data_IF_559219181940
#
_entry.id   IF_559219181940
#
_cell.length_a   1.000
_cell.length_b   1.000
_cell.length_c   1.000
_cell.angle_alpha   90.00
_cell.angle_beta   90.00
_cell.angle_gamma   90.00
#
_symmetry.space_group_name_H-M   'P 1'
#
loop_
_entity.id
_entity.type
_entity.pdbx_description
1 polymer ?
#
# COMPACT_ATOMS: atom_id res chain seq x y z
N UNK A 1 -31.18 8.33 25.91
CA UNK A 1 -31.33 8.88 25.04
C UNK A 1 -30.04 9.47 24.58
N UNK A 2 -28.81 9.39 23.38
CA UNK A 2 -28.56 9.56 22.80
C UNK A 2 -28.84 11.22 22.34
N UNK A 3 -28.13 12.52 22.42
CA UNK A 3 -28.18 13.52 22.51
C UNK A 3 -28.16 13.71 20.95
N UNK A 4 -28.18 14.73 19.91
CA UNK A 4 -28.31 15.10 18.65
C UNK A 4 -26.72 15.04 18.16
N UNK A 5 -25.72 15.25 19.27
CA UNK A 5 -24.81 15.78 18.91
C UNK A 5 -23.57 14.68 18.82
N UNK A 6 -24.17 13.28 20.35
CA UNK A 6 -24.20 12.30 20.17
C UNK A 6 -24.12 11.40 19.27
N UNK A 7 -25.07 11.38 18.75
CA UNK A 7 -25.76 10.74 17.51
C UNK A 7 -25.10 10.97 16.04
N UNK A 8 -24.34 12.55 15.95
CA UNK A 8 -23.95 13.08 14.55
C UNK A 8 -22.53 12.22 14.86
N UNK A 9 -21.86 12.21 15.97
CA UNK A 9 -20.77 11.97 16.34
C UNK A 9 -20.32 10.48 15.68
N UNK A 10 -21.45 9.82 16.25
CA UNK A 10 -21.64 8.25 16.05
C UNK A 10 -21.50 8.21 14.61
N UNK A 11 -22.37 9.05 13.59
CA UNK A 11 -22.25 8.53 12.33
C UNK A 11 -21.17 8.86 11.83
N UNK A 12 -20.50 10.63 11.92
CA UNK A 12 -19.12 10.81 11.46
C UNK A 12 -18.69 9.39 11.73
N UNK A 13 -18.54 9.02 12.98
CA UNK A 13 -17.03 7.91 12.97
C UNK A 13 -17.55 6.67 12.47
N UNK A 14 -18.76 6.65 11.82
CA UNK A 14 -18.87 5.44 10.96
C UNK A 14 -18.95 5.55 9.83
N UNK A 15 -19.09 6.60 9.10
CA UNK A 15 -18.92 7.43 7.62
C UNK A 15 -17.28 7.28 7.91
N UNK A 16 -16.08 7.75 9.07
CA UNK A 16 -14.94 7.71 8.36
C UNK A 16 -14.63 6.61 8.53
N UNK A 17 -14.79 5.06 8.93
CA UNK A 17 -14.79 3.85 9.81
C UNK A 17 -15.12 3.10 8.09
N UNK A 18 -15.76 3.07 7.64
CA UNK A 18 -16.15 3.54 6.27
C UNK A 18 -15.09 3.31 5.27
N UNK A 19 -14.98 4.47 5.20
CA UNK A 19 -14.06 5.64 4.23
C UNK A 19 -12.26 5.09 4.06
N UNK A 20 -12.50 4.37 5.93
CA UNK A 20 -10.79 4.41 6.14
C UNK A 20 -10.88 2.83 6.42
N UNK A 21 -10.04 2.32 5.50
CA UNK A 21 -10.20 0.80 5.71
C UNK A 21 -9.32 0.31 6.57
N UNK A 22 -9.13 -0.90 7.25
CA UNK A 22 -7.65 -1.04 8.33
C UNK A 22 -6.78 -1.04 7.75
N UNK A 23 -5.38 -1.16 8.00
CA UNK A 23 -4.36 -1.56 7.36
C UNK A 23 -4.71 -2.97 7.29
N UNK A 24 -4.91 -3.95 7.92
CA UNK A 24 -5.22 -5.57 7.58
C UNK A 24 -6.01 -5.57 6.74
N UNK A 25 -7.17 -5.10 6.57
CA UNK A 25 -8.11 -5.45 5.50
C UNK A 25 -7.43 -4.82 3.90
N UNK A 26 -7.05 -3.87 4.24
CA UNK A 26 -6.06 -3.38 2.89
C UNK A 26 -4.72 -4.12 2.25
N UNK A 27 -4.28 -4.73 3.60
CA UNK A 27 -3.37 -5.28 3.12
C UNK A 27 -3.59 -6.70 2.19
N UNK A 28 -4.89 -7.32 2.72
CA UNK A 28 -5.22 -8.49 2.34
C UNK A 28 -5.66 -8.04 1.08
N UNK A 29 -6.25 -6.87 0.85
CA UNK A 29 -7.08 -6.56 -0.20
C UNK A 29 -6.07 -6.41 -1.62
N UNK A 30 -4.70 -6.37 -0.99
CA UNK A 30 -3.79 -5.67 -2.04
C UNK A 30 -3.10 -6.77 -2.44
N UNK A 31 -2.76 -8.18 -1.34
CA UNK A 31 -2.54 -9.47 -1.72
C UNK A 31 -3.25 -10.31 -2.74
N UNK A 32 -4.66 -10.17 -2.59
CA UNK A 32 -5.62 -10.73 -3.57
C UNK A 32 -5.57 -10.31 -4.60
N UNK A 33 -5.19 -8.50 -5.51
CA UNK A 33 -5.37 -7.88 -6.06
C UNK A 33 -4.28 -8.34 -7.01
N UNK A 34 -3.19 -8.60 -6.66
CA UNK A 34 -1.60 -8.44 -6.76
C UNK A 34 -1.90 -10.86 -7.08
N UNK A 35 -2.32 -11.38 -6.53
CA UNK A 35 -3.01 -12.67 -7.22
C UNK A 35 -3.91 -12.76 -8.34
N UNK A 36 -4.37 -11.73 -8.12
CA UNK A 36 -5.64 -12.21 -9.63
C UNK A 36 -4.74 -11.39 -11.04
N UNK A 37 -4.08 -10.76 -11.00
CA UNK A 37 -3.12 -10.31 -11.80
C UNK A 37 -1.90 -11.36 -11.93
N UNK A 38 -1.67 -12.79 -11.35
CA UNK A 38 -0.84 -13.30 -11.30
C UNK A 38 0.59 -13.65 -10.75
N UNK A 39 0.34 -12.37 -10.15
CA UNK A 39 1.76 -12.08 -9.48
C UNK A 39 1.57 -12.85 -7.94
N UNK A 40 2.47 -12.34 -7.26
CA UNK A 40 2.67 -12.21 -5.88
C UNK A 40 2.83 -11.01 -4.81
N UNK A 41 2.16 -11.27 -3.52
CA UNK A 41 2.56 -9.90 -2.97
C UNK A 41 3.14 -10.58 -2.05
N UNK A 42 4.44 -10.27 -1.45
CA UNK A 42 5.30 -11.24 -0.39
C UNK A 42 5.66 -10.18 1.02
N UNK A 43 5.23 -10.61 2.49
CA UNK A 43 5.65 -9.69 3.27
C UNK A 43 7.51 -9.76 2.75
N UNK A 44 7.68 -8.75 3.14
CA UNK A 44 9.14 -8.39 3.64
C UNK A 44 9.38 -7.78 5.00
N UNK A 45 10.23 -8.17 5.89
CA UNK A 45 10.85 -7.98 7.39
C UNK A 45 12.43 -8.02 7.07
N UNK A 46 13.25 -6.67 7.45
CA UNK A 46 14.32 -7.34 7.80
C UNK A 46 14.24 -6.32 9.61
N UNK A 47 15.20 -7.23 10.22
CA UNK A 47 15.34 -6.88 11.47
C UNK A 47 16.42 -5.91 11.65
N UNK A 48 18.02 -6.24 10.79
CA UNK A 48 18.95 -5.72 10.65
C UNK A 48 18.38 -3.60 10.17
N UNK A 49 17.98 -4.37 9.30
CA UNK A 49 17.86 -2.88 8.88
C UNK A 49 16.39 -2.50 8.30
N UNK A 50 15.51 -1.61 9.70
CA UNK A 50 14.49 -1.49 9.26
C UNK A 50 13.97 -0.47 8.62
N UNK A 51 12.62 -0.33 8.44
CA UNK A 51 11.90 1.15 7.30
C UNK A 51 11.35 0.56 6.30
N UNK A 52 11.92 -0.53 5.90
CA UNK A 52 11.73 -0.86 4.36
C UNK A 52 10.15 -1.18 4.61
N UNK A 53 9.39 -1.35 3.17
CA UNK A 53 8.05 -1.25 2.60
C UNK A 53 7.62 -2.42 3.27
N UNK A 54 6.29 -2.83 3.34
CA UNK A 54 5.55 -4.20 4.14
C UNK A 54 5.90 -5.04 3.38
N UNK A 55 5.55 -4.92 1.92
CA UNK A 55 5.08 -5.56 0.54
C UNK A 55 5.82 -5.55 -0.46
N UNK A 56 6.88 -6.56 -1.52
CA UNK A 56 7.26 -6.84 -2.17
C UNK A 56 6.27 -7.45 -3.26
N UNK A 57 5.97 -6.87 -4.14
CA UNK A 57 5.24 -6.93 -5.12
C UNK A 57 5.97 -7.97 -6.69
N UNK A 58 6.00 -8.52 -6.87
CA UNK A 58 5.99 -9.32 -8.65
C UNK A 58 5.01 -9.69 -9.27
N UNK A 59 5.19 -9.26 -10.58
CA UNK A 59 4.35 -9.41 -11.41
C UNK A 59 4.80 -10.30 -11.95
N UNK A 60 4.22 -10.41 -13.62
CA UNK A 60 4.63 -11.49 -14.66
C UNK A 60 5.38 -9.86 -15.69
N UNK A 61 6.27 -10.62 -15.76
CA UNK A 61 7.31 -9.79 -16.77
C UNK A 61 8.09 -8.92 -16.07
N UNK A 62 8.51 -9.83 -14.92
CA UNK A 62 9.49 -8.74 -14.05
C UNK A 62 9.00 -7.37 -13.32
N UNK A 63 8.06 -7.41 -13.54
CA UNK A 63 7.73 -5.81 -12.94
C UNK A 63 7.28 -5.94 -11.42
N UNK A 64 8.35 -5.18 -10.46
CA UNK A 64 8.25 -5.11 -9.51
C UNK A 64 8.10 -4.05 -8.71
N UNK A 65 7.16 -3.94 -7.43
CA UNK A 65 7.05 -2.58 -6.79
C UNK A 65 6.95 -3.07 -5.37
N UNK A 66 7.83 -1.61 -4.65
CA UNK A 66 7.66 -2.10 -3.62
C UNK A 66 6.64 -1.20 -2.53
N UNK A 67 5.31 -1.62 -1.52
CA UNK A 67 4.70 -1.06 -0.94
C UNK A 67 4.45 -1.15 0.45
N UNK A 68 4.29 0.50 0.64
CA UNK A 68 4.05 0.40 2.19
C UNK A 68 2.38 1.05 2.58
N UNK A 69 1.96 -0.15 3.47
CA UNK A 69 0.58 -0.42 3.74
C UNK A 69 0.16 0.39 5.04
N UNK A 70 -0.48 1.96 4.79
CA UNK A 70 -1.11 2.66 6.08
C UNK A 70 -2.12 3.32 5.84
N UNK A 71 -3.14 3.45 7.31
CA UNK A 71 -4.80 3.40 7.05
C UNK A 71 -4.39 4.95 6.54
N UNK A 72 -5.71 5.18 6.35
CA UNK A 72 -5.90 6.77 5.36
C UNK A 72 -5.46 7.83 6.54
N UNK A 73 -4.70 8.73 6.32
CA UNK A 73 -4.42 9.95 7.04
C UNK A 73 -3.34 9.52 7.94
N UNK A 74 -2.64 8.09 8.01
CA UNK A 74 -1.20 7.99 8.72
C UNK A 74 -0.24 8.57 7.50
N UNK A 75 0.68 8.65 8.13
CA UNK A 75 2.02 8.97 7.20
C UNK A 75 3.17 8.12 7.65
N UNK A 76 4.04 7.47 6.45
CA UNK A 76 5.30 7.22 6.72
C UNK A 76 5.89 7.45 8.04
N UNK A 77 6.64 6.90 8.60
CA UNK A 77 7.83 7.67 9.47
C UNK A 77 9.23 7.91 8.75
N UNK A 78 9.85 8.70 9.01
CA UNK A 78 11.02 9.25 8.69
C UNK A 78 11.84 8.48 7.94
N UNK A 79 12.46 7.19 8.70
CA UNK A 79 13.00 6.48 7.95
C UNK A 79 12.34 5.65 6.80
N UNK A 80 10.97 4.89 7.21
CA UNK A 80 10.23 4.26 6.17
C UNK A 80 10.54 5.21 4.80
N UNK A 81 10.30 6.92 4.72
CA UNK A 81 10.72 7.79 4.04
C UNK A 81 12.07 7.59 2.48
N UNK A 82 13.15 7.23 3.70
CA UNK A 82 14.50 7.22 3.41
C UNK A 82 14.54 5.93 2.67
N UNK A 83 14.23 5.04 3.46
CA UNK A 83 14.02 3.59 2.89
C UNK A 83 13.24 3.72 1.24
N UNK A 84 12.30 4.27 1.28
CA UNK A 84 11.52 4.41 -0.06
C UNK A 84 12.33 5.05 -1.52
N UNK A 85 12.96 6.22 -0.76
CA UNK A 85 13.90 7.31 -1.40
C UNK A 85 15.03 6.06 -1.67
N UNK A 86 15.46 5.72 -1.33
CA UNK A 86 16.82 4.74 -1.46
C UNK A 86 16.49 3.68 -2.86
N UNK A 87 15.19 3.32 -2.74
CA UNK A 87 14.61 2.15 -3.52
C UNK A 87 14.27 2.49 -4.44
N UNK A 88 13.83 3.50 -4.74
CA UNK A 88 13.74 4.69 -6.25
C UNK A 88 14.56 5.36 -6.66
N UNK A 89 15.80 5.27 -5.99
CA UNK A 89 17.12 5.77 -6.77
C UNK A 89 17.65 4.63 -7.32
N UNK A 90 17.48 3.26 -6.58
CA UNK A 90 18.06 1.85 -7.64
C UNK A 90 17.21 1.36 -8.50
N UNK A 91 15.64 2.24 -8.94
CA UNK A 91 14.80 1.74 -10.00
C UNK A 91 13.66 1.49 -9.73
N UNK A 92 13.49 1.17 -8.65
CA UNK A 92 12.70 0.43 -7.72
C UNK A 92 10.89 1.53 -7.79
N UNK A 93 9.58 0.74 -8.37
CA UNK A 93 8.43 1.49 -7.65
C UNK A 93 8.40 1.38 -5.97
N UNK A 94 8.17 2.29 -5.42
CA UNK A 94 7.63 2.48 -4.08
C UNK A 94 7.02 3.03 -3.62
N UNK A 95 5.67 2.64 -3.07
CA UNK A 95 4.90 3.90 -3.24
C UNK A 95 3.69 3.33 -1.56
N UNK A 96 3.25 4.27 -0.88
CA UNK A 96 2.63 4.17 -0.05
C UNK A 96 0.86 3.66 -0.47
N UNK A 97 0.57 2.86 0.18
CA UNK A 97 -1.16 2.23 -0.17
C UNK A 97 -1.69 2.59 0.81
N UNK A 98 -2.71 3.73 1.25
CA UNK A 98 -3.51 4.24 1.77
C UNK A 98 -5.14 3.41 1.55
N UNK A 99 -5.03 3.23 0.50
CA UNK A 99 -6.29 2.65 0.21
C UNK A 99 -6.94 1.59 -1.07
N UNK A 100 -7.87 1.18 -1.33
CA UNK A 100 -7.90 0.28 -2.51
C UNK A 100 -7.56 0.90 -4.16
N UNK A 101 -8.31 2.29 -4.02
CA UNK A 101 -8.01 2.86 -4.81
C UNK A 101 -6.15 3.31 -5.57
N UNK A 102 -5.50 3.18 -4.13
CA UNK A 102 -4.17 3.54 -4.13
C UNK A 102 -3.15 2.31 -4.78
N UNK A 103 -4.01 0.98 -4.37
CA UNK A 103 -3.54 -0.23 -4.72
C UNK A 103 -3.97 -0.38 -6.14
N UNK A 104 -5.12 -0.17 -6.45
CA UNK A 104 -5.43 -0.15 -8.13
C UNK A 104 -4.53 0.75 -8.89
N UNK A 105 -4.09 1.88 -8.22
CA UNK A 105 -3.07 2.65 -9.52
C UNK A 105 -2.40 2.52 -9.22
N UNK A 106 -1.28 2.02 -8.70
CA UNK A 106 -0.40 0.95 -7.85
C UNK A 106 0.02 0.34 -8.89
N UNK A 107 -0.69 -0.84 -9.31
CA UNK A 107 -0.99 -2.01 -9.99
C UNK A 107 -0.74 -1.44 -11.49
N UNK A 108 -1.80 -0.55 -11.81
CA UNK A 108 -2.64 -0.03 -12.98
C UNK A 108 -0.81 0.68 -13.42
N UNK A 109 -0.45 1.43 -13.02
CA UNK A 109 1.04 2.35 -13.33
C UNK A 109 1.98 0.89 -13.88
N UNK A 110 2.28 -0.08 -12.66
CA UNK A 110 3.42 -0.63 -12.79
C UNK A 110 2.72 -1.71 -13.66
N UNK A 111 1.65 -1.92 -14.41
CA UNK A 111 1.65 -2.99 -15.82
C UNK A 111 1.95 -2.28 -17.23
N UNK A 112 1.51 -0.89 -16.44
CA UNK A 112 1.22 0.08 -18.06
C UNK A 112 3.19 0.03 -18.51
N UNK A 113 4.10 0.23 -17.49
CA UNK A 113 5.42 0.60 -17.85
C UNK A 113 6.09 -0.36 -18.46
N UNK A 114 7.41 -0.38 -19.27
CA UNK A 114 7.67 -1.47 -19.85
C UNK A 114 8.48 -2.38 -19.25
N UNK A 115 8.52 -3.72 -19.24
CA UNK A 115 9.18 -4.31 -18.70
C UNK A 115 10.28 -4.02 -18.21
N UNK A 116 10.93 -4.71 -16.77
CA UNK A 116 12.52 -4.60 -16.78
C UNK A 116 13.59 -4.67 -17.50
N UNK A 117 12.83 -6.07 -18.13
CA UNK A 117 13.91 -6.95 -19.16
C UNK A 117 14.05 -6.33 -19.86
N UNK A 118 13.38 -5.07 -20.36
CA UNK A 118 13.73 -4.49 -21.49
C UNK A 118 15.45 -3.38 -21.18
N UNK A 119 16.29 -3.86 -22.01
CA UNK A 119 17.54 -3.08 -21.53
C UNK A 119 18.19 -2.67 -23.35
#
# INVERSE_FOLDING_TARGET
>A
MASKDEYIAVAARRIANHATESEKALERYLVELVRSYGGQCLKYANSQQTGYPDRLILLPGGRTAWAEIKSRGKHPTRLQCIRMDELRQLGYRAEVVDSREAARQLLAGLLSNPTNQQS
#
